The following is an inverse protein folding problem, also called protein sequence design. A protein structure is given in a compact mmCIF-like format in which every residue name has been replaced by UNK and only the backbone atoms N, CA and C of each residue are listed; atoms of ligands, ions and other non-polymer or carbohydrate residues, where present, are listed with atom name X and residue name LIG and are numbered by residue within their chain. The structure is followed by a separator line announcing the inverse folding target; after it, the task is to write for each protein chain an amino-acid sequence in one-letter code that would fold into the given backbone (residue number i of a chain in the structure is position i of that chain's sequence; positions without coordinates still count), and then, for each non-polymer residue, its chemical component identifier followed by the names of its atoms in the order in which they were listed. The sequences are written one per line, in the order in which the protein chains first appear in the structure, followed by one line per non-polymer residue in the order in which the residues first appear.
data_IF_192475871700
#
_entry.id   IF_192475871700
#
_cell.length_a   1.000
_cell.length_b   1.000
_cell.length_c   1.000
_cell.angle_alpha   90.00
_cell.angle_beta   90.00
_cell.angle_gamma   90.00
#
_symmetry.space_group_name_H-M   'P 1'
#
loop_
_entity.id
_entity.type
_entity.pdbx_description
1 polymer ?
#
# COMPACT_ATOMS: atom_id res chain seq x y z
N UNK A 1 43.18 44.35 -13.42
CA UNK A 1 44.06 43.52 -12.56
C UNK A 1 43.03 42.72 -11.41
N UNK A 2 42.71 42.28 -11.73
CA UNK A 2 41.56 41.03 -10.98
C UNK A 2 41.91 41.16 -8.97
N UNK A 3 40.99 41.75 -8.79
CA UNK A 3 40.72 40.93 -6.62
C UNK A 3 39.79 39.63 -6.89
N UNK A 4 40.84 39.09 -6.48
CA UNK A 4 39.97 37.58 -6.06
C UNK A 4 39.52 37.34 -4.38
N UNK A 5 37.73 37.25 -4.69
CA UNK A 5 37.27 37.41 -3.25
C UNK A 5 37.44 35.38 -2.82
N UNK A 6 37.86 35.14 -2.18
CA UNK A 6 37.67 34.47 -1.20
C UNK A 6 36.34 34.11 -0.38
N UNK A 7 35.56 33.01 -0.97
CA UNK A 7 34.37 32.78 -0.34
C UNK A 7 34.44 31.77 0.81
N UNK A 8 34.70 32.03 2.18
CA UNK A 8 34.87 31.14 2.89
C UNK A 8 32.95 30.10 2.87
N UNK A 9 33.51 28.88 2.43
CA UNK A 9 32.48 27.79 2.36
C UNK A 9 32.32 27.70 4.30
N UNK A 10 31.22 27.78 4.76
CA UNK A 10 30.98 27.64 5.98
C UNK A 10 29.88 26.18 5.68
N UNK A 11 30.66 25.11 5.91
CA UNK A 11 30.24 24.05 5.89
C UNK A 11 28.90 23.64 6.95
N UNK A 12 27.83 24.24 6.72
CA UNK A 12 26.45 24.20 7.32
C UNK A 12 26.15 22.42 6.85
N UNK A 13 26.66 21.70 7.62
CA UNK A 13 25.89 20.42 8.52
C UNK A 13 24.99 20.05 8.56
N UNK A 14 24.14 19.66 6.94
CA UNK A 14 22.89 19.19 6.61
C UNK A 14 22.40 18.32 8.05
N UNK A 15 20.98 18.65 8.77
CA UNK A 15 20.59 17.51 9.59
C UNK A 15 20.61 16.17 8.82
N UNK A 16 21.02 14.97 9.53
CA UNK A 16 20.71 13.65 8.71
C UNK A 16 19.92 13.04 8.72
N UNK A 17 19.01 12.80 7.39
CA UNK A 17 17.53 12.36 7.08
C UNK A 17 17.12 11.78 8.43
N UNK A 18 16.20 12.24 8.86
CA UNK A 18 15.36 11.52 10.38
C UNK A 18 14.71 9.64 8.84
N UNK A 19 15.30 8.62 9.94
CA UNK A 19 14.89 7.59 8.96
C UNK A 19 12.82 7.64 9.06
N UNK A 20 12.69 7.55 7.91
CA UNK A 20 11.69 7.59 7.52
C UNK A 20 10.85 6.12 8.29
N UNK A 21 9.88 6.35 8.81
CA UNK A 21 8.96 4.79 9.47
C UNK A 21 9.10 3.80 8.29
N UNK A 22 9.80 2.85 8.63
CA UNK A 22 9.83 1.41 7.80
C UNK A 22 8.49 1.05 7.46
N UNK A 23 8.22 1.35 6.14
CA UNK A 23 6.53 1.24 5.60
C UNK A 23 6.39 -0.15 5.76
N UNK A 24 5.64 -0.59 6.07
CA UNK A 24 5.06 -2.53 6.05
C UNK A 24 4.11 -2.14 4.71
N UNK A 25 4.43 -3.28 3.65
CA UNK A 25 3.84 -3.27 2.55
C UNK A 25 2.78 -4.42 3.08
N UNK A 26 1.27 -3.51 2.43
CA UNK A 26 0.27 -4.72 2.05
C UNK A 26 0.18 -5.77 1.08
N UNK A 27 0.32 -7.05 1.31
CA UNK A 27 0.28 -8.27 0.50
C UNK A 27 -1.01 -9.13 0.55
N UNK A 28 -1.64 -9.36 -0.57
CA UNK A 28 -2.30 -10.06 -0.39
C UNK A 28 -2.32 -11.38 -1.27
N UNK A 29 -3.36 -12.90 -0.67
CA UNK A 29 -2.85 -13.80 -1.38
C UNK A 29 -3.55 -14.59 -1.12
N UNK A 30 -4.32 -15.76 -2.54
CA UNK A 30 -5.06 -16.43 -2.40
C UNK A 30 -4.76 -18.03 -1.96
N UNK A 31 -4.88 -18.32 -1.33
CA UNK A 31 -4.81 -19.91 -0.99
C UNK A 31 -5.62 -20.63 -1.31
N UNK A 32 -5.57 -21.46 -2.94
CA UNK A 32 -6.44 -22.04 -3.17
C UNK A 32 -5.98 -23.32 -2.76
N UNK A 33 -6.31 -24.22 -2.45
CA UNK A 33 -6.49 -25.67 -1.96
C UNK A 33 -6.94 -26.53 -2.73
N UNK A 34 -8.06 -26.50 -3.59
CA UNK A 34 -8.58 -27.22 -4.49
C UNK A 34 -8.50 -26.72 -5.79
N UNK A 35 -8.12 -27.36 -6.98
CA UNK A 35 -8.35 -27.90 -7.98
C UNK A 35 -9.87 -28.18 -8.23
N UNK A 36 -10.53 -26.99 -8.05
CA UNK A 36 -11.63 -27.04 -8.58
C UNK A 36 -12.05 -25.68 -9.85
N UNK A 37 -12.88 -26.16 -10.68
CA UNK A 37 -13.03 -25.20 -12.06
C UNK A 37 -13.51 -23.51 -12.04
N UNK A 38 -13.32 -23.18 -10.96
CA UNK A 38 -13.23 -21.85 -10.47
C UNK A 38 -12.36 -21.19 -9.63
N UNK A 39 -11.29 -21.45 -9.93
CA UNK A 39 -9.96 -20.82 -9.54
C UNK A 39 -9.77 -19.24 -10.17
N UNK A 40 -9.29 -18.17 -9.04
CA UNK A 40 -9.09 -17.03 -9.86
C UNK A 40 -8.49 -17.24 -11.26
N UNK A 41 -9.28 -16.55 -12.69
CA UNK A 41 -8.14 -16.43 -13.79
C UNK A 41 -7.39 -14.98 -13.67
N UNK A 42 -6.80 -15.24 -14.70
CA UNK A 42 -5.71 -14.10 -14.67
C UNK A 42 -6.42 -13.01 -15.72
N UNK A 43 -6.55 -11.88 -14.76
CA UNK A 43 -7.39 -10.15 -14.97
C UNK A 43 -8.61 -10.20 -14.33
N UNK A 44 -8.85 -11.02 -13.60
CA UNK A 44 -9.82 -10.90 -12.37
C UNK A 44 -9.42 -10.39 -11.22
N UNK A 45 -10.30 -9.11 -11.04
CA UNK A 45 -9.89 -7.89 -10.18
C UNK A 45 -11.29 -8.29 -9.04
N UNK A 46 -10.79 -8.23 -7.85
CA UNK A 46 -11.38 -7.97 -6.65
C UNK A 46 -10.86 -6.20 -6.01
N UNK A 47 -12.25 -5.76 -5.35
CA UNK A 47 -12.14 -4.71 -4.42
C UNK A 47 -11.93 -4.69 -3.28
N UNK A 48 -10.54 -4.36 -2.26
CA UNK A 48 -10.41 -4.31 -0.75
C UNK A 48 -10.92 -3.50 0.03
N UNK A 49 -10.85 -3.21 0.86
CA UNK A 49 -11.67 -2.02 2.49
C UNK A 49 -10.26 -2.91 3.20
N UNK A 50 -9.84 -1.83 3.53
CA UNK A 50 -9.23 -2.10 5.38
C UNK A 50 -9.50 -1.25 6.12
N UNK A 51 -10.11 -1.46 7.18
CA UNK A 51 -10.48 -0.71 8.28
C UNK A 51 -9.90 -1.32 9.83
N UNK A 52 -9.40 0.28 10.32
CA UNK A 52 -8.50 0.15 11.42
C UNK A 52 -9.24 0.06 12.68
N UNK A 53 -9.43 -1.15 13.15
CA UNK A 53 -9.82 -1.32 14.75
C UNK A 53 -9.77 -0.41 15.36
N UNK A 54 -10.81 0.32 16.30
CA UNK A 54 -11.95 -0.26 16.53
C UNK A 54 -13.09 0.37 15.78
N UNK A 55 -12.89 0.65 14.51
CA UNK A 55 -13.70 1.57 13.20
C UNK A 55 -14.74 0.55 12.73
N UNK A 56 -15.86 0.73 11.98
CA UNK A 56 -16.10 0.28 11.26
C UNK A 56 -16.63 0.58 9.81
N UNK A 57 -16.52 -0.55 9.21
CA UNK A 57 -16.26 -0.49 7.46
C UNK A 57 -17.54 0.72 7.08
N UNK A 58 -16.72 1.29 6.37
CA UNK A 58 -17.67 2.77 5.84
C UNK A 58 -17.52 2.72 3.93
N UNK A 59 -17.71 3.36 3.11
CA UNK A 59 -18.38 3.49 1.74
C UNK A 59 -16.61 4.29 2.10
N UNK A 60 -16.28 5.34 2.28
CA UNK A 60 -15.39 6.43 2.26
C UNK A 60 -14.70 6.51 3.56
N UNK A 61 -13.70 6.64 3.60
CA UNK A 61 -12.92 7.40 4.67
C UNK A 61 -12.42 6.01 5.99
N UNK A 62 -12.06 4.81 5.25
CA UNK A 62 -11.51 3.77 5.94
C UNK A 62 -10.07 3.61 5.79
N UNK A 63 -9.35 2.88 6.46
CA UNK A 63 -8.03 3.19 6.20
C UNK A 63 -7.63 2.79 4.46
N UNK A 64 -8.16 2.04 3.64
CA UNK A 64 -8.26 2.12 2.53
C UNK A 64 -9.51 1.71 1.66
N UNK A 65 -10.01 2.40 0.85
CA UNK A 65 -11.51 2.67 0.27
C UNK A 65 -11.14 1.95 -1.00
N UNK A 66 -11.96 0.90 -1.13
CA UNK A 66 -12.19 0.27 -2.32
C UNK A 66 -11.10 0.16 -3.48
N UNK A 67 -9.86 -0.66 -2.49
CA UNK A 67 -8.45 -0.72 -3.39
C UNK A 67 -8.67 -1.93 -4.76
N UNK A 68 -8.25 -1.75 -5.94
CA UNK A 68 -8.21 -2.33 -7.07
C UNK A 68 -6.87 -3.18 -7.17
N UNK A 69 -7.43 -4.64 -6.71
CA UNK A 69 -6.28 -5.42 -7.05
C UNK A 69 -6.92 -6.70 -7.90
N UNK A 70 -5.83 -6.83 -9.00
CA UNK A 70 -5.96 -7.61 -9.78
C UNK A 70 -5.00 -9.22 -9.82
N UNK A 71 -5.40 -10.01 -10.40
CA UNK A 71 -5.33 -11.28 -10.42
C UNK A 71 -4.19 -11.44 -11.57
N UNK A 72 -2.60 -12.12 -11.25
CA UNK A 72 -2.05 -11.96 -12.90
C UNK A 72 -2.22 -13.66 -13.49
N UNK A 73 -2.52 -14.31 -13.09
CA UNK A 73 -2.67 -15.86 -12.71
C UNK A 73 -1.57 -16.25 -11.87
N UNK A 74 -0.93 -16.39 -10.60
CA UNK A 74 -0.18 -16.35 -9.74
C UNK A 74 0.00 -15.38 -8.53
N UNK A 75 -0.33 -13.78 -8.76
CA UNK A 75 -0.50 -13.17 -7.42
C UNK A 75 -1.66 -11.82 -7.66
N UNK A 76 -2.06 -11.96 -6.83
CA UNK A 76 -2.80 -10.31 -6.87
C UNK A 76 -2.23 -9.09 -6.56
N UNK A 77 -2.13 -8.16 -7.51
CA UNK A 77 -1.61 -6.55 -7.96
C UNK A 77 -2.55 -5.84 -7.36
N UNK A 78 -1.89 -4.73 -6.77
CA UNK A 78 -2.57 -3.54 -5.98
C UNK A 78 -2.52 -2.46 -7.46
N UNK A 79 -3.17 -1.68 -7.83
CA UNK A 79 -2.99 -0.66 -8.68
C UNK A 79 -1.88 0.47 -8.15
N UNK A 80 -1.56 0.28 -6.72
CA UNK A 80 -0.36 1.22 -6.00
C UNK A 80 -0.25 0.21 -4.89
N UNK A 81 1.07 0.17 -4.31
CA UNK A 81 1.66 0.00 -3.10
C UNK A 81 0.89 0.11 -2.11
N UNK A 82 0.25 -0.92 -1.51
CA UNK A 82 -0.47 -0.11 -0.22
C UNK A 82 0.40 -0.89 0.91
N UNK A 83 0.01 0.15 1.96
CA UNK A 83 0.55 -0.28 3.83
C UNK A 83 -0.31 -0.52 4.44
N UNK A 84 0.20 -1.15 6.10
CA UNK A 84 -0.14 -0.92 6.82
C UNK A 84 -0.22 0.58 7.44
N UNK A 85 -1.00 0.86 8.29
CA UNK A 85 -0.94 2.12 9.40
C UNK A 85 0.67 2.54 9.72
N UNK A 86 0.54 1.18 10.53
CA UNK A 86 1.91 0.88 11.70
C UNK A 86 2.11 -0.45 12.10
N UNK A 87 3.00 -1.14 12.57
CA UNK A 87 2.99 -2.55 12.81
C UNK A 87 2.63 -2.95 14.06
N UNK A 88 1.37 -1.71 14.70
CA UNK A 88 0.70 -2.16 15.69
C UNK A 88 -0.82 -1.89 15.46
N UNK A 89 -0.73 -1.33 14.60
CA UNK A 89 -2.61 -1.03 15.04
C UNK A 89 -3.02 -2.25 14.03
N UNK A 90 -4.10 -2.48 14.87
CA UNK A 90 -5.12 -3.76 13.49
C UNK A 90 -5.90 -3.53 12.90
N UNK A 91 -5.75 -3.94 12.19
CA UNK A 91 -7.03 -4.12 10.70
C UNK A 91 -7.96 -5.33 10.61
N UNK A 92 -9.25 -4.53 10.11
CA UNK A 92 -10.37 -5.76 9.37
C UNK A 92 -9.86 -5.37 8.20
N UNK A 93 -9.82 -6.61 6.78
CA UNK A 93 -9.90 -6.77 5.73
C UNK A 93 -11.35 -7.11 5.40
N UNK A 94 -11.94 -6.30 3.94
CA UNK A 94 -13.07 -6.86 3.73
C UNK A 94 -12.74 -6.67 2.16
N UNK A 95 -12.79 -8.01 1.57
CA UNK A 95 -12.32 -7.98 0.12
C UNK A 95 -13.95 -8.87 -0.37
N UNK A 96 -14.13 -8.23 -2.27
CA UNK A 96 -14.84 -8.81 -2.49
C UNK A 96 -14.59 -8.58 -4.33
N UNK A 97 -15.51 -9.58 -4.84
CA UNK A 97 -15.30 -10.18 -5.95
C UNK A 97 -16.84 -10.08 -6.93
N UNK A 98 -16.77 -9.56 -8.25
CA UNK A 98 -15.79 -9.02 -9.22
C UNK A 98 -15.86 -7.30 -8.57
N UNK A 99 -14.72 -6.82 -8.96
CA UNK A 99 -14.73 -4.99 -8.50
C UNK A 99 -15.62 -4.47 -9.15
N UNK A 100 -16.04 -3.97 -8.20
CA UNK A 100 -17.09 -2.34 -9.11
C UNK A 100 -16.01 -1.04 -8.54
N UNK A 101 -16.09 0.06 -9.64
CA UNK A 101 -15.81 1.38 -9.53
C UNK A 101 -16.49 2.17 -8.86
N UNK A 102 -16.61 2.61 -7.31
CA UNK A 102 -17.24 3.90 -6.71
C UNK A 102 -17.65 5.28 -7.67
#
# INVERSE_FOLDING_TARGET
MAFAIVTSCKKTAEPAPTPEPDAIPLQIATSVTRATEYAFEANDVVGLYVVNVPSTLQATGNHIDNARFTFDGTKWNGDTQYYWKDGNTKADFYCYYPYVSS
#
